data_IF_143876703151
#
_entry.id   IF_143876703151
#
_cell.length_a   1.000
_cell.length_b   1.000
_cell.length_c   1.000
_cell.angle_alpha   90.00
_cell.angle_beta   90.00
_cell.angle_gamma   90.00
#
_symmetry.space_group_name_H-M   'P 1'
#
loop_
_entity.id
_entity.type
_entity.pdbx_description
1 polymer ?
#
# COMPACT_ATOMS: atom_id res chain seq x y z
N UNK A 1 -36.95 1.78 32.83
CA UNK A 1 -37.15 2.96 32.21
C UNK A 1 -36.45 2.59 30.57
N UNK A 2 -37.42 2.77 29.80
CA UNK A 2 -36.31 2.46 28.40
C UNK A 2 -35.29 3.48 28.00
N UNK A 3 -34.21 2.73 28.10
CA UNK A 3 -32.79 3.75 27.49
C UNK A 3 -33.31 4.40 26.12
N UNK A 4 -32.82 5.51 25.91
CA UNK A 4 -32.76 6.28 24.50
C UNK A 4 -32.46 5.41 23.35
N UNK A 5 -32.81 6.56 22.51
CA UNK A 5 -32.34 5.97 21.26
C UNK A 5 -30.41 5.60 21.11
N UNK A 6 -30.35 4.23 20.64
CA UNK A 6 -28.53 3.54 20.40
C UNK A 6 -28.24 3.90 19.19
N UNK A 7 -27.11 4.64 19.50
CA UNK A 7 -26.33 5.03 17.90
C UNK A 7 -25.21 3.63 17.88
N UNK A 8 -24.84 2.80 17.07
CA UNK A 8 -23.62 2.24 17.40
C UNK A 8 -22.56 2.62 16.34
N UNK A 9 -21.33 2.93 16.37
CA UNK A 9 -20.27 3.35 16.01
C UNK A 9 -19.54 2.02 15.52
N UNK A 10 -19.42 1.81 14.43
CA UNK A 10 -18.37 1.18 13.60
C UNK A 10 -17.40 1.78 13.58
N UNK A 11 -15.82 1.49 14.05
CA UNK A 11 -14.21 1.74 14.39
C UNK A 11 -13.49 1.09 13.21
N UNK A 12 -13.32 0.81 11.85
CA UNK A 12 -12.30 0.05 11.57
C UNK A 12 -10.71 0.58 11.68
N UNK A 13 -9.96 0.21 12.31
CA UNK A 13 -8.75 0.92 13.29
C UNK A 13 -7.45 -0.12 11.92
N UNK A 14 -7.02 0.24 10.66
CA UNK A 14 -6.65 -0.62 9.91
C UNK A 14 -5.12 -0.12 10.18
N UNK A 15 -4.05 -0.71 9.02
CA UNK A 15 -2.68 -0.36 9.20
C UNK A 15 -2.60 0.07 8.14
N UNK A 16 -2.91 0.51 7.18
CA UNK A 16 -2.77 2.01 6.27
C UNK A 16 -3.94 2.60 6.11
N UNK A 17 -4.94 2.72 6.18
CA UNK A 17 -6.54 3.16 6.34
C UNK A 17 -7.21 2.66 7.80
N UNK A 18 -7.81 3.69 8.09
CA UNK A 18 -9.01 3.47 9.04
C UNK A 18 -10.38 4.26 8.84
N UNK A 19 -11.29 3.47 8.75
CA UNK A 19 -12.88 4.04 8.59
C UNK A 19 -13.56 3.97 9.41
N UNK A 20 -14.89 4.63 9.78
CA UNK A 20 -15.93 5.13 11.06
C UNK A 20 -17.02 5.18 9.83
N UNK A 21 -18.10 4.90 10.68
CA UNK A 21 -19.36 4.51 10.44
C UNK A 21 -20.62 4.06 11.16
N UNK A 22 -21.59 4.87 11.18
CA UNK A 22 -22.34 4.53 12.45
C UNK A 22 -24.00 4.10 11.85
N UNK A 23 -24.70 3.59 12.70
CA UNK A 23 -26.03 3.62 12.57
C UNK A 23 -27.04 3.52 13.25
N UNK A 24 -28.26 3.96 13.38
CA UNK A 24 -29.70 4.05 14.93
C UNK A 24 -29.54 2.55 14.93
N UNK A 25 -29.73 1.72 15.82
CA UNK A 25 -29.76 0.66 16.42
C UNK A 25 -31.53 0.07 15.66
N UNK A 26 -32.62 1.37 15.61
CA UNK A 26 -33.62 1.18 15.29
C UNK A 26 -33.90 0.81 13.64
N UNK A 27 -32.87 1.05 12.54
CA UNK A 27 -32.33 1.19 11.66
C UNK A 27 -31.15 0.95 11.30
N UNK A 28 -30.55 0.02 11.68
CA UNK A 28 -29.59 -1.05 11.32
C UNK A 28 -29.12 -0.97 10.07
N UNK A 29 -29.79 -0.82 8.77
CA UNK A 29 -29.41 -0.78 7.38
C UNK A 29 -29.32 0.34 6.80
N UNK A 30 -29.55 1.82 7.52
CA UNK A 30 -29.40 2.35 7.43
C UNK A 30 -27.80 3.42 8.21
N UNK A 31 -26.75 2.70 7.26
CA UNK A 31 -25.35 2.93 7.62
C UNK A 31 -24.58 4.14 6.96
N UNK A 32 -24.60 5.30 8.05
CA UNK A 32 -23.77 6.48 8.02
C UNK A 32 -22.22 6.65 7.71
N UNK A 33 -21.71 6.72 6.49
CA UNK A 33 -19.97 6.65 6.43
C UNK A 33 -19.54 7.93 7.05
N UNK A 34 -18.42 7.88 7.96
CA UNK A 34 -17.70 9.16 7.79
C UNK A 34 -16.98 9.51 6.86
N UNK A 35 -17.16 10.31 5.98
CA UNK A 35 -16.37 10.97 4.69
C UNK A 35 -15.76 12.00 4.52
N UNK A 36 -15.74 12.73 5.76
CA UNK A 36 -15.16 14.12 5.68
C UNK A 36 -13.89 14.08 6.97
N UNK A 37 -12.98 13.94 6.39
CA UNK A 37 -11.48 13.76 7.21
C UNK A 37 -11.06 15.25 7.16
N UNK A 38 -9.86 15.61 8.48
CA UNK A 38 -8.93 16.59 8.16
C UNK A 38 -8.11 16.59 7.62
N UNK A 39 -7.52 17.90 6.78
CA UNK A 39 -6.63 17.59 5.98
C UNK A 39 -6.94 16.90 4.25
N UNK A 40 -8.25 16.40 4.23
CA UNK A 40 -8.76 15.79 3.11
C UNK A 40 -9.00 16.91 1.92
N UNK A 41 -8.02 17.29 1.04
CA UNK A 41 -8.28 18.76 -0.03
C UNK A 41 -8.72 17.77 -1.21
N UNK A 42 -10.40 18.88 -1.53
CA UNK A 42 -10.49 18.90 -2.73
C UNK A 42 -10.04 18.72 -4.25
N UNK A 43 -8.69 18.51 -4.24
CA UNK A 43 -7.68 18.79 -5.19
C UNK A 43 -6.98 17.45 -5.54
N UNK A 44 -6.47 16.80 -4.68
CA UNK A 44 -5.39 15.50 -4.75
C UNK A 44 -5.94 14.41 -5.88
N UNK A 45 -7.33 13.99 -5.61
CA UNK A 45 -7.92 12.81 -5.86
C UNK A 45 -9.11 12.73 -7.39
N UNK A 46 -8.77 14.20 -8.03
CA UNK A 46 -9.65 14.00 -9.12
C UNK A 46 -9.29 12.56 -9.92
N UNK A 47 -9.67 11.96 -10.78
CA UNK A 47 -9.76 10.90 -11.17
C UNK A 47 -9.05 9.29 -10.96
N UNK A 48 -9.75 8.25 -10.44
CA UNK A 48 -10.26 7.32 -10.70
C UNK A 48 -11.65 6.97 -11.19
N UNK A 49 -11.77 7.44 -12.60
CA UNK A 49 -12.74 6.66 -13.28
C UNK A 49 -12.15 5.21 -13.69
N UNK A 50 -13.04 4.10 -12.76
CA UNK A 50 -13.30 3.04 -13.09
C UNK A 50 -14.73 3.01 -13.55
N UNK A 51 -15.44 1.88 -14.77
CA UNK A 51 -16.18 2.09 -15.20
C UNK A 51 -17.88 1.88 -14.57
N UNK A 52 -17.04 1.27 -13.40
CA UNK A 52 -18.42 0.61 -12.50
C UNK A 52 -18.79 1.22 -10.97
N UNK A 53 -18.20 2.06 -10.44
CA UNK A 53 -17.81 2.83 -9.51
C UNK A 53 -18.96 4.11 -9.36
N UNK A 54 -19.44 4.30 -8.35
CA UNK A 54 -19.95 5.90 -7.67
C UNK A 54 -19.18 6.73 -7.46
N UNK A 55 -19.65 8.00 -7.79
CA UNK A 55 -18.89 9.43 -8.14
C UNK A 55 -18.52 9.68 -7.39
N UNK A 56 -17.34 9.23 -6.54
CA UNK A 56 -16.86 10.64 -5.18
C UNK A 56 -16.35 11.49 -5.37
N UNK A 57 -17.61 12.65 -5.20
CA UNK A 57 -17.09 13.77 -4.46
C UNK A 57 -15.47 14.21 -3.69
N UNK A 58 -14.81 15.13 -4.53
CA UNK A 58 -13.87 16.03 -4.17
C UNK A 58 -13.73 16.34 -3.20
N UNK A 59 -13.04 15.61 -2.24
CA UNK A 59 -12.84 16.17 -0.85
C UNK A 59 -13.78 14.97 0.50
N UNK A 60 -14.54 13.90 -0.14
CA UNK A 60 -15.17 12.72 0.63
C UNK A 60 -14.30 11.99 0.42
N UNK A 61 -13.38 11.17 1.44
CA UNK A 61 -13.03 9.93 1.40
C UNK A 61 -13.41 8.81 2.36
N UNK A 62 -13.89 7.61 2.23
CA UNK A 62 -14.71 6.45 2.99
C UNK A 62 -13.81 6.39 4.42
N UNK A 63 -12.13 6.42 4.23
CA UNK A 63 -11.44 6.62 5.18
C UNK A 63 -10.35 7.29 5.26
N UNK A 64 -9.71 7.08 5.86
CA UNK A 64 -8.46 7.92 6.58
C UNK A 64 -7.05 7.30 6.92
N UNK A 65 -5.97 7.76 6.14
CA UNK A 65 -4.73 7.30 6.30
C UNK A 65 -4.66 6.88 7.82
N UNK A 66 -4.11 5.85 8.20
CA UNK A 66 -3.28 5.49 9.36
C UNK A 66 -2.46 5.80 9.95
N UNK A 67 -2.26 7.49 9.83
CA UNK A 67 -0.36 7.83 9.78
C UNK A 67 -0.96 8.86 10.68
N UNK A 68 0.38 9.47 11.61
CA UNK A 68 0.37 10.27 12.80
C UNK A 68 1.76 10.81 12.73
N UNK A 69 1.81 12.11 13.48
CA UNK A 69 3.07 12.63 13.71
C UNK A 69 3.29 13.54 14.34
N UNK A 70 3.58 13.88 15.14
CA UNK A 70 4.60 14.49 16.51
C UNK A 70 5.74 15.54 16.25
N UNK A 71 5.57 15.87 15.14
CA UNK A 71 6.49 16.70 14.72
C UNK A 71 6.55 18.49 15.35
N UNK A 72 7.65 19.30 16.47
CA UNK A 72 7.14 20.39 16.59
C UNK A 72 6.04 20.59 17.60
N UNK A 73 6.05 19.50 18.17
CA UNK A 73 4.39 19.49 19.24
C UNK A 73 3.23 19.20 18.52
N UNK A 74 3.43 19.33 17.49
CA UNK A 74 1.83 19.57 16.78
C UNK A 74 1.60 18.06 16.80
N UNK A 75 0.37 17.60 17.02
CA UNK A 75 -0.29 16.28 16.22
C UNK A 75 -0.98 16.45 14.58
N UNK A 76 0.00 15.66 14.12
CA UNK A 76 -0.72 15.69 12.66
C UNK A 76 -1.09 14.61 12.41
N UNK A 77 -2.60 13.92 11.57
CA UNK A 77 -3.11 12.58 11.45
C UNK A 77 -3.58 12.61 10.27
N UNK A 78 -3.50 11.22 9.27
CA UNK A 78 -4.06 10.84 7.90
C UNK A 78 -3.77 12.04 7.21
N UNK A 79 -4.57 12.81 6.30
CA UNK A 79 -4.40 13.55 5.22
C UNK A 79 -3.79 14.58 5.75
N UNK A 80 -3.33 14.98 6.64
CA UNK A 80 -3.25 16.36 7.41
C UNK A 80 -1.22 15.78 7.74
N UNK A 81 -0.53 14.29 7.50
CA UNK A 81 0.53 14.09 7.39
C UNK A 81 1.11 14.34 6.32
N UNK A 82 0.37 14.53 4.99
CA UNK A 82 1.27 14.63 3.73
C UNK A 82 1.43 15.83 3.10
N UNK A 83 1.93 16.85 4.52
CA UNK A 83 2.65 17.61 4.09
C UNK A 83 3.60 18.47 5.02
N UNK A 84 4.75 17.40 4.78
CA UNK A 84 6.27 17.11 5.69
C UNK A 84 6.03 16.63 7.32
N UNK A 85 7.24 16.14 7.66
CA UNK A 85 7.59 15.46 8.83
C UNK A 85 7.94 14.09 8.97
N UNK A 86 8.50 13.70 9.97
CA UNK A 86 8.56 12.32 10.85
C UNK A 86 7.32 11.14 10.93
N UNK A 87 6.95 10.67 10.08
CA UNK A 87 5.07 10.41 10.44
C UNK A 87 5.75 8.75 10.90
N UNK A 88 4.77 8.17 11.98
CA UNK A 88 4.54 7.14 12.38
C UNK A 88 3.45 6.54 11.24
N UNK A 89 3.86 4.87 10.89
CA UNK A 89 2.93 4.17 9.70
C UNK A 89 3.19 2.89 10.23
N UNK A 90 2.20 1.67 9.79
CA UNK A 90 2.21 0.66 10.16
C UNK A 90 2.06 -0.05 12.01
N UNK A 91 1.53 1.11 12.82
CA UNK A 91 1.49 1.08 14.14
C UNK A 91 0.46 -0.44 14.75
N UNK A 92 -0.33 -0.72 13.75
CA UNK A 92 -1.00 -2.08 14.21
C UNK A 92 -0.16 -2.84 14.00
N UNK A 93 0.41 -3.32 13.24
CA UNK A 93 1.53 -4.36 13.46
C UNK A 93 2.34 -4.50 14.70
N UNK A 94 2.78 -3.06 15.08
CA UNK A 94 3.88 -2.90 16.10
C UNK A 94 3.00 -3.07 17.75
N UNK A 95 1.80 -3.58 17.48
CA UNK A 95 0.69 -3.61 18.81
C UNK A 95 1.54 -5.45 18.78
N UNK A 96 1.10 -6.08 18.23
CA UNK A 96 2.47 -7.63 18.85
C UNK A 96 3.18 -7.32 18.89
N UNK A 97 3.37 -7.30 20.24
CA UNK A 97 5.30 -7.66 19.97
C UNK A 97 5.66 -9.02 19.97
N UNK A 98 5.04 -10.35 19.82
CA UNK A 98 5.35 -11.85 19.32
C UNK A 98 5.35 -11.73 18.08
N UNK A 99 5.13 -10.74 16.92
CA UNK A 99 5.12 -10.57 15.61
C UNK A 99 6.72 -10.38 15.16
N UNK A 100 6.87 -11.07 14.36
CA UNK A 100 7.92 -10.82 13.55
C UNK A 100 7.74 -9.74 12.24
N UNK A 101 8.26 -8.83 12.52
CA UNK A 101 7.52 -7.50 11.59
C UNK A 101 8.44 -6.91 10.01
N UNK A 102 8.27 -7.75 9.42
CA UNK A 102 9.27 -7.41 7.89
C UNK A 102 8.27 -6.06 7.12
N UNK A 103 7.58 -5.48 7.85
CA UNK A 103 7.05 -4.69 6.87
C UNK A 103 7.83 -2.86 7.43
N UNK A 104 8.56 -2.67 5.77
CA UNK A 104 9.70 -1.58 6.26
C UNK A 104 8.86 -0.49 7.19
N UNK A 105 7.67 0.60 6.65
CA UNK A 105 7.55 1.68 7.84
C UNK A 105 7.52 1.08 8.62
N UNK A 106 6.79 -0.12 9.72
CA UNK A 106 6.65 -0.54 10.64
C UNK A 106 7.88 -0.14 11.44
N UNK A 107 9.21 -0.85 10.72
CA UNK A 107 10.36 -1.33 11.08
C UNK A 107 10.44 0.34 11.61
N UNK A 108 10.47 1.22 10.63
CA UNK A 108 11.40 2.76 10.58
C UNK A 108 10.56 3.58 11.90
N UNK A 109 9.08 3.51 11.79
CA UNK A 109 7.96 3.59 12.41
C UNK A 109 8.79 3.55 14.26
N UNK A 110 9.68 2.29 14.45
CA UNK A 110 10.01 2.08 15.96
C UNK A 110 11.09 2.93 16.34
N UNK A 111 12.16 3.69 15.29
CA UNK A 111 13.18 4.38 15.88
C UNK A 111 12.06 5.72 16.07
N UNK A 112 10.70 6.22 15.64
CA UNK A 112 10.48 7.37 15.54
C UNK A 112 9.74 7.26 17.19
N UNK A 113 8.56 6.04 17.13
CA UNK A 113 8.19 5.78 18.54
C UNK A 113 9.47 6.46 19.68
N UNK A 114 10.81 5.43 19.35
CA UNK A 114 11.62 6.00 20.48
C UNK A 114 12.00 7.26 20.58
N UNK A 115 12.55 7.92 19.59
CA UNK A 115 12.43 9.53 19.93
C UNK A 115 11.41 10.65 20.65
N UNK A 116 10.10 9.98 20.65
CA UNK A 116 9.40 10.65 21.34
C UNK A 116 9.03 9.75 22.48
N UNK A 117 9.96 8.85 23.12
CA UNK A 117 9.34 8.33 23.99
C UNK A 117 8.13 7.81 24.36
N UNK A 118 7.67 7.14 22.86
CA UNK A 118 6.22 6.27 22.88
C UNK A 118 5.82 4.77 22.52
N UNK A 119 5.39 3.86 23.31
CA UNK A 119 5.21 2.45 22.65
C UNK A 119 4.41 2.11 22.00
N UNK A 120 3.99 1.43 21.65
CA UNK A 120 3.14 1.41 20.35
C UNK A 120 1.89 1.69 20.58
N UNK A 121 1.17 1.06 21.65
CA UNK A 121 -0.15 1.40 22.46
C UNK A 121 -0.73 2.75 22.56
N UNK A 122 0.46 3.53 22.76
CA UNK A 122 0.09 5.11 23.35
C UNK A 122 -0.12 5.63 21.47
N UNK A 123 0.53 5.27 20.34
CA UNK A 123 0.19 5.85 19.49
C UNK A 123 -0.91 5.10 19.05
N UNK A 124 -0.98 3.80 19.10
CA UNK A 124 -2.62 3.46 18.92
C UNK A 124 -3.79 4.18 19.67
N UNK A 125 -3.75 4.61 20.96
CA UNK A 125 -4.64 5.45 21.54
C UNK A 125 -4.70 6.87 21.20
N UNK A 126 -3.39 7.36 20.13
CA UNK A 126 -3.20 8.97 20.40
C UNK A 126 -4.32 8.81 18.63
N UNK A 127 -4.46 7.55 17.77
CA UNK A 127 -4.99 7.72 16.67
C UNK A 127 -6.33 7.23 16.79
N UNK A 128 -6.74 6.63 17.65
CA UNK A 128 -8.02 6.00 18.18
C UNK A 128 -8.95 7.22 18.65
N UNK A 129 -8.38 8.54 19.31
CA UNK A 129 -9.12 9.40 20.08
C UNK A 129 -9.29 10.58 19.22
N UNK A 130 -8.56 10.38 17.82
CA UNK A 130 -8.55 11.44 16.90
C UNK A 130 -9.64 10.92 15.86
N UNK A 131 -9.99 9.70 15.65
CA UNK A 131 -11.40 8.86 14.91
C UNK A 131 -12.57 9.07 16.13
N UNK A 132 -12.25 8.73 17.13
CA UNK A 132 -13.35 8.74 18.26
C UNK A 132 -14.12 10.08 18.28
N UNK A 133 -13.27 11.07 18.05
CA UNK A 133 -13.58 12.88 18.23
C UNK A 133 -14.19 12.80 16.71
N UNK A 134 -13.64 12.33 15.76
CA UNK A 134 -14.08 12.36 14.06
C UNK A 134 -15.42 12.06 14.23
N UNK A 135 -15.50 11.00 15.24
CA UNK A 135 -16.95 10.39 14.76
C UNK A 135 -18.21 10.83 15.97
N UNK A 136 -17.65 11.63 17.17
CA UNK A 136 -18.64 12.27 18.20
C UNK A 136 -19.01 13.36 17.37
N UNK A 137 -18.04 13.93 16.42
CA UNK A 137 -18.22 15.72 15.92
C UNK A 137 -19.67 15.30 14.61
N UNK A 138 -19.26 14.09 14.07
CA UNK A 138 -19.89 13.78 13.28
C UNK A 138 -21.53 13.39 13.53
N UNK A 139 -21.41 13.10 14.49
CA UNK A 139 -22.22 12.63 15.29
C UNK A 139 -23.46 13.91 15.67
N UNK A 140 -22.27 14.64 16.37
CA UNK A 140 -23.13 15.72 16.88
C UNK A 140 -23.85 16.99 15.63
N UNK A 141 -23.02 17.20 14.59
CA UNK A 141 -23.28 17.81 13.54
C UNK A 141 -25.08 17.08 13.13
N UNK A 142 -24.45 15.95 12.87
CA UNK A 142 -26.17 14.94 12.74
C UNK A 142 -27.29 14.90 13.22
N UNK A 143 -27.30 15.30 14.72
CA UNK A 143 -28.17 14.90 15.66
C UNK A 143 -28.74 16.16 16.63
N UNK A 144 -27.46 17.12 16.83
CA UNK A 144 -27.55 18.07 17.31
C UNK A 144 -27.71 17.75 18.99
N UNK A 145 -28.57 18.87 19.64
CA UNK A 145 -28.49 18.29 20.78
C UNK A 145 -29.10 16.83 21.68
N UNK A 146 -30.23 16.49 20.32
CA UNK A 146 -30.23 14.95 20.75
C UNK A 146 -29.59 13.57 20.95
N UNK A 147 -28.25 13.86 20.58
CA UNK A 147 -27.31 13.36 20.95
C UNK A 147 -26.86 13.01 22.82
N UNK A 148 -27.40 14.49 23.50
CA UNK A 148 -27.00 13.83 25.16
C UNK A 148 -27.34 13.13 25.55
N UNK A 149 -29.17 12.52 24.94
CA UNK A 149 -29.84 11.37 25.30
C UNK A 149 -29.45 10.25 24.75
N UNK A 150 -28.81 10.34 23.86
CA UNK A 150 -28.52 8.93 23.05
C UNK A 150 -27.05 8.41 23.73
N UNK A 151 -27.07 6.98 23.69
CA UNK A 151 -26.08 5.41 24.03
C UNK A 151 -25.54 5.64 23.09
N UNK A 152 -24.20 5.77 23.34
CA UNK A 152 -23.34 5.47 21.77
C UNK A 152 -22.24 4.00 22.23
N UNK A 153 -22.76 2.85 21.14
CA UNK A 153 -21.86 1.67 21.31
C UNK A 153 -20.92 1.69 20.49
N UNK A 154 -19.36 1.27 20.39
CA UNK A 154 -18.46 0.88 19.58
C UNK A 154 -18.42 -0.37 19.51
N UNK A 155 -18.09 -0.90 18.28
CA UNK A 155 -17.95 -1.52 17.61
C UNK A 155 -16.05 -1.53 16.96
N UNK A 156 -15.07 -2.12 17.27
CA UNK A 156 -13.60 -2.12 16.92
C UNK A 156 -13.45 -3.23 16.53
N UNK A 157 -13.19 -3.19 14.98
CA UNK A 157 -12.34 -4.50 14.14
C UNK A 157 -10.73 -4.75 14.29
N UNK A 158 -10.79 -5.92 14.40
CA UNK A 158 -8.89 -6.60 14.99
C UNK A 158 -9.23 -8.01 13.98
N UNK A 159 -7.77 -7.97 13.68
CA UNK A 159 -7.20 -9.22 13.26
C UNK A 159 -7.92 -10.24 13.30
N UNK A 160 -8.49 -11.34 12.59
CA UNK A 160 -8.57 -12.94 13.46
C UNK A 160 -7.30 -13.60 14.13
N UNK A 161 -6.51 -13.51 13.27
CA UNK A 161 -5.23 -14.43 13.56
C UNK A 161 -4.33 -13.65 14.52
N UNK A 162 -4.64 -12.47 15.59
CA UNK A 162 -4.08 -11.82 16.17
C UNK A 162 -4.20 -12.65 17.89
N UNK A 163 -3.44 -12.30 18.08
CA UNK A 163 -2.74 -12.92 19.67
C UNK A 163 -3.92 -12.35 20.59
N UNK A 164 -4.96 -13.07 21.46
CA UNK A 164 -5.10 -12.11 22.34
C UNK A 164 -4.67 -11.12 23.35
N UNK A 165 -3.36 -11.04 23.51
CA UNK A 165 -2.47 -9.40 24.12
C UNK A 165 -2.72 -8.76 22.90
N UNK A 166 -2.22 -8.99 21.63
CA UNK A 166 -2.92 -7.23 20.71
C UNK A 166 -4.08 -7.47 20.42
N UNK A 167 -5.02 -8.29 20.75
CA UNK A 167 -6.75 -7.95 20.69
C UNK A 167 -7.08 -6.91 22.05
N UNK A 168 -6.21 -7.37 23.35
CA UNK A 168 -6.56 -6.70 24.45
C UNK A 168 -5.50 -5.53 24.32
N UNK A 169 -4.24 -5.30 23.73
CA UNK A 169 -3.94 -3.94 23.74
C UNK A 169 -4.01 -3.03 23.03
N UNK A 170 -5.44 -3.53 21.76
CA UNK A 170 -6.35 -2.59 21.09
C UNK A 170 -7.41 -2.35 21.48
N UNK A 171 -7.90 -3.06 22.77
CA UNK A 171 -9.09 -2.61 23.30
C UNK A 171 -8.55 -1.53 24.62
N UNK A 172 -7.17 -1.50 25.26
CA UNK A 172 -6.72 -0.65 26.30
C UNK A 172 -6.74 0.82 25.17
N UNK A 173 -5.72 0.34 24.25
CA UNK A 173 -6.01 1.66 23.27
C UNK A 173 -7.10 2.20 23.26
N UNK A 174 -8.36 1.89 22.95
CA UNK A 174 -9.67 2.65 22.66
C UNK A 174 -10.08 2.88 23.73
N UNK A 175 -9.86 1.90 25.13
CA UNK A 175 -10.79 2.68 26.43
C UNK A 175 -9.77 3.89 27.06
N UNK A 176 -8.34 4.03 26.72
CA UNK A 176 -7.34 5.25 26.79
C UNK A 176 -7.99 6.57 25.92
N UNK A 177 -8.28 6.20 24.81
CA UNK A 177 -8.90 6.89 23.66
C UNK A 177 -10.38 7.19 24.10
N UNK A 178 -10.77 7.13 25.43
CA UNK A 178 -12.00 7.69 25.62
C UNK A 178 -13.47 6.77 25.15
N UNK A 179 -13.41 6.14 24.89
CA UNK A 179 -14.33 5.08 25.04
C UNK A 179 -14.93 4.14 26.06
N UNK A 180 -15.90 4.19 26.27
CA UNK A 180 -15.75 3.09 28.27
C UNK A 180 -15.74 1.96 27.64
N UNK A 181 -15.45 0.84 28.18
CA UNK A 181 -14.96 -0.27 28.07
C UNK A 181 -16.24 -1.33 28.56
N UNK A 182 -17.49 -0.94 28.64
CA UNK A 182 -18.82 -1.39 28.71
C UNK A 182 -19.78 -0.92 27.75
N UNK A 183 -18.60 0.20 26.99
CA UNK A 183 -19.34 0.45 25.47
C UNK A 183 -18.92 0.47 24.19
N UNK A 184 -17.76 -0.63 24.52
CA UNK A 184 -17.04 -1.22 23.52
C UNK A 184 -17.37 -3.10 23.36
N UNK A 185 -17.05 -3.32 21.61
CA UNK A 185 -16.85 -4.47 21.44
C UNK A 185 -16.00 -4.50 20.67
N UNK A 186 -15.10 -6.06 20.62
CA UNK A 186 -13.99 -5.96 19.27
C UNK A 186 -14.92 -7.13 18.53
N UNK A 187 -14.73 -7.45 17.38
CA UNK A 187 -15.63 -7.81 16.29
C UNK A 187 -13.90 -8.38 15.57
N UNK A 188 -13.96 -9.10 14.83
CA UNK A 188 -13.05 -9.60 13.71
C UNK A 188 -13.13 -9.28 12.54
N UNK A 189 -12.11 -8.47 11.80
CA UNK A 189 -12.12 -7.82 10.21
C UNK A 189 -12.95 -8.47 9.40
N UNK A 190 -12.58 -9.98 9.12
CA UNK A 190 -13.42 -10.84 8.17
C UNK A 190 -14.68 -11.22 8.51
N UNK A 191 -15.01 -11.61 9.64
CA UNK A 191 -16.40 -11.68 10.71
C UNK A 191 -17.27 -10.49 10.06
N UNK A 192 -17.15 -9.13 10.13
CA UNK A 192 -17.65 -7.65 9.69
C UNK A 192 -17.54 -7.67 8.38
N UNK A 193 -16.46 -8.01 7.89
CA UNK A 193 -16.41 -8.07 6.31
C UNK A 193 -17.85 -8.87 5.64
N UNK A 194 -17.84 -10.43 6.58
CA UNK A 194 -18.71 -11.28 6.02
C UNK A 194 -20.20 -11.00 6.18
N UNK A 195 -20.47 -10.37 7.34
CA UNK A 195 -21.60 -9.73 7.86
C UNK A 195 -22.32 -8.53 6.74
N UNK A 196 -21.18 -7.65 6.38
CA UNK A 196 -21.58 -6.83 5.36
C UNK A 196 -21.98 -7.49 4.30
N UNK A 197 -21.00 -8.31 3.72
CA UNK A 197 -21.01 -8.71 1.93
C UNK A 197 -21.99 -9.66 2.25
N UNK A 198 -22.64 -10.46 2.91
CA UNK A 198 -23.67 -11.00 2.98
C UNK A 198 -25.03 -10.58 2.75
N UNK A 199 -25.20 -9.43 4.11
CA UNK A 199 -26.38 -8.40 3.89
C UNK A 199 -26.58 -7.86 2.68
N UNK A 200 -25.43 -7.72 1.82
CA UNK A 200 -25.47 -6.88 0.97
C UNK A 200 -26.34 -7.91 -0.52
N UNK A 201 -26.22 -8.71 -0.48
CA UNK A 201 -25.91 -9.98 -1.42
C UNK A 201 -27.87 -10.68 -0.92
N UNK A 202 -28.31 -10.51 0.21
CA UNK A 202 -29.77 -11.30 0.65
C UNK A 202 -30.39 -9.98 -0.62
N UNK A 203 -31.75 -10.96 -0.59
CA UNK A 203 -32.33 -12.17 -0.08
C UNK A 203 -31.51 -13.28 -1.17
N UNK A 204 -30.99 -13.43 -2.12
CA UNK A 204 -31.56 -14.32 -3.48
C UNK A 204 -30.51 -15.35 -3.38
N UNK A 205 -29.26 -15.50 -2.71
CA UNK A 205 -28.07 -16.61 -2.82
C UNK A 205 -27.62 -17.37 -1.66
N UNK A 206 -27.94 -17.06 -0.12
CA UNK A 206 -27.61 -17.31 0.55
C UNK A 206 -28.51 -18.46 1.55
N UNK A 207 -27.76 -19.41 1.89
CA UNK A 207 -28.85 -20.61 2.50
C UNK A 207 -28.31 -20.83 3.93
N UNK A 208 -29.07 -21.66 4.81
CA UNK A 208 -28.11 -22.02 6.62
C UNK A 208 -27.08 -23.42 5.92
N UNK A 209 -26.23 -23.25 6.53
CA UNK A 209 -24.91 -24.39 6.07
C UNK A 209 -24.65 -24.59 4.87
N UNK A 210 -24.57 -22.67 4.38
CA UNK A 210 -23.70 -22.38 3.06
C UNK A 210 -22.24 -21.85 3.90
N UNK A 211 -20.91 -22.58 3.31
CA UNK A 211 -19.55 -21.91 3.40
C UNK A 211 -18.99 -20.82 3.04
N UNK A 212 -19.06 -20.11 3.09
CA UNK A 212 -18.30 -18.84 2.75
C UNK A 212 -16.95 -18.56 3.43
N UNK A 213 -16.30 -18.37 2.49
CA UNK A 213 -14.50 -17.54 2.71
C UNK A 213 -14.69 -16.66 2.39
N UNK A 214 -14.10 -15.92 3.38
CA UNK A 214 -13.68 -14.32 3.59
C UNK A 214 -12.14 -14.09 3.33
N UNK A 215 -11.57 -13.42 2.39
CA UNK A 215 -10.44 -13.16 1.97
C UNK A 215 -10.30 -11.48 2.09
N UNK A 216 -9.70 -11.24 3.43
CA UNK A 216 -9.49 -9.57 3.81
C UNK A 216 -8.18 -9.78 3.42
N UNK A 217 -7.78 -9.37 2.46
CA UNK A 217 -6.77 -8.39 1.80
C UNK A 217 -6.31 -7.36 1.75
N UNK A 218 -5.96 -6.75 2.98
CA UNK A 218 -5.26 -5.41 3.35
C UNK A 218 -4.18 -4.48 3.02
N UNK A 219 -4.26 -3.44 3.80
CA UNK A 219 -2.79 -3.04 3.39
C UNK A 219 -0.89 -3.39 4.05
N UNK A 220 -1.59 -4.31 4.98
CA UNK A 220 -0.46 -5.03 5.84
C UNK A 220 -0.53 -6.69 6.61
N UNK A 221 -1.87 -6.56 6.22
CA UNK A 221 -2.60 -8.06 6.76
C UNK A 221 -3.15 -9.00 5.76
N UNK A 222 -3.20 -9.90 5.40
CA UNK A 222 -4.58 -10.80 4.48
C UNK A 222 -4.41 -11.69 5.38
N UNK A 223 -6.21 -12.09 5.87
CA UNK A 223 -6.67 -12.93 6.65
C UNK A 223 -7.88 -13.81 6.12
N UNK A 224 -7.29 -14.79 5.62
CA UNK A 224 -8.41 -15.98 4.83
C UNK A 224 -9.40 -16.72 6.19
N UNK A 225 -10.54 -16.61 6.25
CA UNK A 225 -11.18 -17.75 6.99
C UNK A 225 -12.40 -17.91 6.43
N UNK A 226 -13.03 -19.64 6.72
CA UNK A 226 -14.20 -19.75 6.34
C UNK A 226 -15.36 -19.53 7.60
N UNK A 227 -16.58 -19.31 7.14
CA UNK A 227 -17.77 -18.69 8.16
C UNK A 227 -19.04 -19.95 7.18
N UNK A 228 -20.04 -20.61 8.55
CA UNK A 228 -20.75 -21.52 7.98
C UNK A 228 -21.87 -21.03 9.01
N UNK A 229 -22.77 -20.23 7.74
CA UNK A 229 -24.48 -19.60 7.52
C UNK A 229 -24.78 -20.71 8.66
N UNK A 230 -24.99 -20.12 9.80
CA UNK A 230 -25.43 -20.44 10.99
C UNK A 230 -27.20 -20.36 10.86
N UNK A 231 -27.31 -18.93 10.34
CA UNK A 231 -28.80 -18.60 10.33
C UNK A 231 -28.67 -17.23 9.46
N UNK A 232 -29.73 -17.04 8.22
CA UNK A 232 -29.79 -16.24 7.44
C UNK A 232 -30.99 -15.54 7.68
N UNK A 233 -31.51 -15.47 8.94
CA UNK A 233 -32.41 -14.57 9.81
C UNK A 233 -32.80 -14.46 10.86
N UNK A 234 -31.88 -14.00 11.94
CA UNK A 234 -31.19 -12.99 11.82
C UNK A 234 -29.87 -13.80 11.19
N UNK A 235 -28.85 -13.05 10.48
CA UNK A 235 -28.04 -13.52 9.91
C UNK A 235 -26.49 -13.43 11.20
N UNK A 236 -26.65 -15.53 11.04
CA UNK A 236 -25.37 -15.60 12.17
C UNK A 236 -24.19 -16.42 11.50
N UNK A 237 -23.19 -16.13 11.79
CA UNK A 237 -21.94 -16.84 11.60
C UNK A 237 -21.49 -17.87 12.47
N UNK A 238 -21.05 -18.77 11.88
CA UNK A 238 -19.75 -19.79 12.67
C UNK A 238 -18.76 -19.86 11.77
N UNK A 239 -17.80 -19.79 12.86
CA UNK A 239 -16.27 -20.34 11.80
C UNK A 239 -16.34 -21.47 12.20
N UNK A 240 -15.67 -22.14 10.74
CA UNK A 240 -15.50 -23.30 10.55
C UNK A 240 -14.32 -23.99 11.11
N UNK A 241 -13.27 -23.29 10.67
CA UNK A 241 -11.61 -23.80 10.51
C UNK A 241 -11.20 -22.53 11.16
N UNK A 242 -9.48 -22.91 12.19
CA UNK A 242 -8.88 -21.87 12.63
C UNK A 242 -8.62 -20.86 11.42
N UNK A 243 -8.69 -19.61 11.58
CA UNK A 243 -8.28 -18.78 10.32
C UNK A 243 -6.81 -19.27 10.00
N UNK A 244 -6.59 -18.72 8.67
CA UNK A 244 -4.91 -19.32 8.05
C UNK A 244 -4.85 -17.56 7.84
N UNK A 245 -3.46 -16.57 7.90
CA UNK A 245 -3.63 -15.69 7.07
C UNK A 245 -1.86 -15.31 6.51
N UNK A 246 -1.54 -14.64 5.96
CA UNK A 246 -0.32 -13.94 5.49
C UNK A 246 -0.13 -12.74 6.43
N UNK A 247 1.00 -12.99 6.81
CA UNK A 247 1.63 -12.48 7.72
C UNK A 247 2.46 -10.90 7.24
N UNK A 248 2.34 -9.69 7.57
CA UNK A 248 3.47 -8.99 6.87
C UNK A 248 3.27 -8.51 5.06
N UNK A 249 2.60 -9.09 4.62
CA UNK A 249 2.57 -8.79 3.13
C UNK A 249 2.98 -9.87 2.15
N UNK A 250 3.11 -10.96 2.35
CA UNK A 250 4.33 -11.79 2.01
C UNK A 250 3.29 -13.38 2.06
N UNK A 251 3.57 -13.93 0.56
CA UNK A 251 2.80 -14.93 0.33
C UNK A 251 4.49 -16.08 -0.20
N UNK A 252 4.87 -17.02 0.98
CA UNK A 252 5.46 -17.73 0.97
C UNK A 252 5.04 -19.25 0.00
N UNK A 253 5.46 -19.33 -0.93
CA UNK A 253 5.37 -20.50 -2.34
C UNK A 253 6.21 -21.20 -2.32
N UNK A 254 5.99 -22.61 -1.63
CA UNK A 254 7.11 -23.31 -2.27
C UNK A 254 7.18 -23.78 -3.73
N UNK A 255 8.33 -24.14 -4.45
CA UNK A 255 8.23 -24.29 -6.09
C UNK A 255 7.09 -25.13 -6.76
N UNK A 256 6.73 -25.95 -6.09
CA UNK A 256 5.65 -26.78 -6.33
C UNK A 256 4.17 -26.34 -6.86
N UNK A 257 3.88 -25.68 -5.38
CA UNK A 257 2.58 -24.38 -5.28
C UNK A 257 2.56 -23.39 -6.57
N UNK A 258 4.01 -23.04 -6.68
CA UNK A 258 3.96 -21.73 -7.80
C UNK A 258 3.70 -22.21 -8.91
N UNK A 259 4.35 -23.33 -9.06
CA UNK A 259 4.19 -24.50 -10.66
C UNK A 259 2.80 -24.49 -11.17
N UNK A 260 2.20 -25.03 -9.91
CA UNK A 260 0.83 -25.54 -10.51
C UNK A 260 -0.39 -24.35 -10.31
N UNK A 261 0.24 -23.18 -9.97
CA UNK A 261 -0.28 -21.88 -10.50
C UNK A 261 -0.09 -21.66 -12.25
N UNK A 262 1.26 -21.72 -12.43
CA UNK A 262 1.67 -21.13 -14.22
C UNK A 262 1.52 -22.52 -15.07
N UNK A 263 1.14 -23.58 -14.22
CA UNK A 263 1.55 -24.77 -15.08
C UNK A 263 0.19 -24.77 -16.22
N UNK A 264 -1.05 -24.30 -15.94
CA UNK A 264 -2.02 -24.77 -17.18
C UNK A 264 -2.25 -23.63 -18.33
N UNK A 265 -1.15 -22.65 -17.78
CA UNK A 265 -0.74 -21.30 -18.45
C UNK A 265 0.21 -21.66 -19.85
N UNK A 266 1.22 -22.51 -18.87
CA UNK A 266 2.54 -22.77 -19.77
C UNK A 266 2.41 -23.86 -20.80
N UNK A 267 1.28 -25.18 -20.00
CA UNK A 267 1.11 -26.03 -21.00
C UNK A 267 -0.16 -25.95 -22.38
N UNK A 268 -1.04 -24.79 -22.05
CA UNK A 268 -1.59 -24.05 -23.10
C UNK A 268 -0.30 -23.19 -23.97
N UNK A 269 0.25 -23.13 -23.48
CA UNK A 269 1.54 -21.84 -24.56
C UNK A 269 2.21 -23.08 -25.44
N UNK A 270 2.46 -24.09 -24.44
CA UNK A 270 3.04 -25.12 -25.25
C UNK A 270 2.57 -25.61 -26.24
N UNK A 271 0.95 -25.52 -26.39
CA UNK A 271 0.33 -26.60 -27.26
C UNK A 271 0.12 -25.50 -28.27
N UNK A 272 -0.48 -24.41 -28.05
CA UNK A 272 -0.14 -23.40 -29.09
C UNK A 272 0.89 -23.48 -30.08
N UNK A 273 2.03 -23.54 -29.30
CA UNK A 273 3.55 -23.37 -30.28
C UNK A 273 3.53 -24.70 -31.09
N UNK A 274 3.27 -25.68 -30.03
CA UNK A 274 3.14 -26.85 -31.01
C UNK A 274 2.25 -26.89 -32.51
N UNK A 275 1.23 -26.94 -32.66
CA UNK A 275 0.19 -26.24 -33.32
C UNK A 275 0.28 -25.47 -34.62
N UNK A 276 0.98 -24.66 -34.42
CA UNK A 276 1.87 -23.70 -35.34
C UNK A 276 3.17 -24.11 -35.95
N UNK A 277 3.65 -24.91 -34.91
CA UNK A 277 5.21 -25.81 -35.81
C UNK A 277 4.49 -26.68 -36.56
N UNK A 278 3.08 -27.36 -36.13
CA UNK A 278 2.35 -28.42 -37.63
C UNK A 278 2.10 -27.52 -38.60
N UNK A 279 1.39 -26.81 -38.67
CA UNK A 279 0.77 -25.59 -39.77
C UNK A 279 2.14 -25.08 -40.54
N UNK A 280 2.90 -25.23 -40.06
CA UNK A 280 4.20 -23.95 -40.83
C UNK A 280 4.78 -25.48 -41.62
N UNK A 281 5.25 -26.42 -40.73
CA UNK A 281 5.32 -27.71 -41.72
C UNK A 281 4.32 -28.08 -42.80
N UNK A 282 3.32 -27.94 -42.77
CA UNK A 282 2.21 -28.73 -43.40
C UNK A 282 1.68 -27.56 -44.64
N UNK A 283 2.54 -26.46 -44.68
CA UNK A 283 2.73 -25.28 -45.57
C UNK A 283 4.07 -25.06 -46.20
N UNK A 284 5.34 -26.47 -46.15
CA UNK A 284 6.16 -26.80 -46.71
C UNK A 284 7.35 -25.60 -46.64
N UNK A 285 7.32 -25.26 -45.20
CA UNK A 285 7.99 -24.35 -44.11
C UNK A 285 9.03 -24.86 -42.83
N UNK A 286 10.24 -24.10 -42.65
CA UNK A 286 10.62 -24.64 -41.68
C UNK A 286 10.47 -23.42 -40.72
N UNK A 287 10.63 -23.49 -39.17
CA UNK A 287 10.51 -22.32 -38.46
C UNK A 287 11.94 -22.39 -38.01
N UNK A 288 12.81 -21.06 -37.33
CA UNK A 288 14.54 -21.76 -37.64
C UNK A 288 14.42 -21.11 -35.96
N UNK A 289 13.57 -20.36 -35.36
CA UNK A 289 13.54 -19.30 -33.91
C UNK A 289 12.02 -19.50 -33.48
N UNK A 290 12.08 -19.65 -32.28
CA UNK A 290 10.87 -19.20 -31.52
C UNK A 290 11.75 -18.16 -30.40
N UNK A 291 10.65 -16.33 -30.73
CA UNK A 291 11.27 -15.58 -29.36
C UNK A 291 10.02 -15.45 -28.28
N UNK A 292 10.53 -15.67 -27.13
CA UNK A 292 9.22 -15.60 -26.16
C UNK A 292 9.66 -14.12 -25.85
N UNK A 293 8.36 -13.15 -25.85
CA UNK A 293 8.38 -11.79 -25.88
C UNK A 293 7.11 -11.72 -24.91
N UNK A 294 7.15 -10.37 -24.14
CA UNK A 294 6.30 -9.90 -23.43
C UNK A 294 6.25 -10.39 -21.83
N UNK A 295 5.59 -9.62 -20.81
CA UNK A 295 6.18 -10.14 -19.15
C UNK A 295 5.66 -11.66 -18.88
N UNK A 296 5.22 -12.29 -19.33
CA UNK A 296 5.12 -13.75 -19.60
C UNK A 296 6.39 -14.37 -19.78
N UNK A 297 6.70 -13.82 -21.28
CA UNK A 297 8.04 -14.67 -22.11
C UNK A 297 9.22 -14.62 -21.49
N UNK A 298 9.43 -13.54 -20.24
CA UNK A 298 10.73 -13.31 -19.71
C UNK A 298 10.93 -14.37 -18.41
N UNK A 299 9.69 -15.76 -18.09
CA UNK A 299 10.25 -16.62 -17.25
C UNK A 299 10.39 -17.91 -17.61
N UNK A 300 11.80 -18.18 -17.01
CA UNK A 300 12.68 -18.67 -17.03
C UNK A 300 12.25 -20.22 -16.75
N UNK A 301 11.13 -20.43 -16.73
CA UNK A 301 10.55 -21.58 -16.49
C UNK A 301 9.69 -22.07 -18.17
N UNK A 302 9.09 -20.93 -18.71
CA UNK A 302 8.48 -21.13 -19.99
C UNK A 302 9.29 -21.14 -20.99
N UNK A 303 10.61 -20.67 -20.77
CA UNK A 303 11.69 -20.89 -21.72
C UNK A 303 12.20 -22.64 -21.37
N UNK A 304 12.63 -23.06 -19.77
CA UNK A 304 13.58 -23.67 -20.35
C UNK A 304 12.03 -24.85 -20.73
N UNK A 305 11.02 -25.42 -20.63
CA UNK A 305 9.56 -25.76 -21.15
C UNK A 305 9.31 -26.13 -22.33
N UNK A 306 9.35 -24.89 -23.27
CA UNK A 306 9.47 -24.67 -24.30
C UNK A 306 10.88 -25.07 -25.30
N UNK A 307 12.04 -24.85 -24.70
CA UNK A 307 13.20 -25.27 -25.64
C UNK A 307 13.45 -27.30 -25.32
N UNK A 308 12.74 -27.59 -24.14
CA UNK A 308 12.33 -29.25 -23.99
C UNK A 308 11.59 -29.29 -24.96
N UNK A 309 10.52 -28.83 -25.26
CA UNK A 309 9.35 -29.51 -25.82
C UNK A 309 9.56 -29.23 -27.47
N UNK A 310 10.56 -28.58 -28.23
CA UNK A 310 10.21 -28.25 -29.64
C UNK A 310 11.91 -28.45 -29.63
N UNK A 311 12.34 -29.25 -30.28
CA UNK A 311 13.80 -29.82 -30.21
C UNK A 311 14.61 -29.32 -31.48
N UNK A 312 13.55 -29.17 -32.43
CA UNK A 312 14.37 -28.58 -34.04
C UNK A 312 14.54 -27.31 -34.15
N UNK A 313 14.10 -26.47 -32.89
CA UNK A 313 13.73 -25.19 -33.53
C UNK A 313 14.43 -24.16 -31.97
N UNK A 314 15.24 -23.38 -32.28
CA UNK A 314 15.77 -22.71 -31.62
C UNK A 314 14.80 -21.51 -30.91
N UNK A 315 14.65 -21.96 -29.38
CA UNK A 315 13.95 -20.62 -28.53
C UNK A 315 15.23 -19.66 -27.94
N UNK A 316 14.46 -18.76 -28.20
CA UNK A 316 15.32 -17.39 -27.62
C UNK A 316 14.52 -16.64 -26.69
N UNK A 317 14.95 -16.30 -25.88
CA UNK A 317 14.40 -15.40 -24.52
C UNK A 317 15.39 -14.08 -24.94
N UNK A 318 15.03 -13.12 -25.62
CA UNK A 318 16.11 -11.57 -25.86
C UNK A 318 15.83 -11.10 -24.49
N UNK A 319 17.01 -10.35 -23.95
CA UNK A 319 17.14 -9.55 -23.00
C UNK A 319 16.07 -8.37 -23.11
N UNK A 320 15.40 -7.55 -22.55
CA UNK A 320 13.88 -7.35 -21.99
C UNK A 320 12.68 -7.67 -22.87
N UNK A 321 12.71 -8.91 -23.30
CA UNK A 321 11.73 -9.05 -23.68
C UNK A 321 10.27 -8.97 -23.42
N UNK A 322 9.92 -8.60 -22.58
CA UNK A 322 9.03 -7.89 -21.67
C UNK A 322 8.04 -6.89 -22.05
N UNK A 323 9.24 -5.83 -22.68
CA UNK A 323 8.82 -4.76 -23.06
C UNK A 323 8.83 -4.82 -24.58
N UNK A 324 9.13 -6.13 -25.48
CA UNK A 324 9.58 -6.26 -26.83
C UNK A 324 8.21 -5.66 -27.44
N UNK A 325 6.98 -5.45 -27.73
CA UNK A 325 5.72 -4.71 -28.59
C UNK A 325 5.48 -3.28 -28.16
N UNK A 326 5.95 -3.14 -26.97
CA UNK A 326 6.08 -1.50 -26.93
C UNK A 326 7.76 -0.88 -27.10
N UNK A 327 8.28 -2.02 -27.39
CA UNK A 327 9.53 -1.67 -28.32
C UNK A 327 9.73 -1.95 -29.48
N UNK A 328 8.55 -2.54 -30.41
CA UNK A 328 8.35 -2.17 -31.50
C UNK A 328 7.63 -1.08 -31.89
N UNK A 329 6.55 -0.25 -31.11
CA UNK A 329 5.98 0.80 -31.50
C UNK A 329 6.59 2.15 -31.20
N UNK A 330 7.68 1.77 -29.99
CA UNK A 330 8.79 2.44 -30.24
C UNK A 330 9.99 2.03 -30.38
N UNK A 331 10.86 2.24 -31.19
CA UNK A 331 11.77 1.43 -31.70
C UNK A 331 13.02 1.22 -31.30
N UNK A 332 12.99 2.11 -29.68
CA UNK A 332 14.21 2.75 -29.20
C UNK A 332 13.74 2.73 -27.08
N UNK A 333 14.52 1.79 -26.63
CA UNK A 333 14.57 1.62 -25.39
C UNK A 333 13.26 1.38 -23.86
N UNK A 334 13.73 0.03 -23.17
CA UNK A 334 13.05 0.21 -21.88
C UNK A 334 14.10 -0.65 -20.61
N UNK A 335 14.02 0.55 -19.53
CA UNK A 335 13.99 -0.02 -18.59
C UNK A 335 15.22 -1.18 -17.79
N UNK A 336 16.47 -0.58 -16.83
CA UNK A 336 16.61 -0.65 -15.61
C UNK A 336 16.39 -1.45 -15.01
N UNK A 337 17.56 -1.96 -13.74
CA UNK A 337 17.69 -2.39 -12.18
C UNK A 337 19.14 -1.87 -12.19
N UNK A 338 18.92 -1.07 -10.80
CA UNK A 338 19.83 -0.65 -9.81
C UNK A 338 20.02 0.73 -9.33
N UNK A 339 19.93 0.92 -8.16
CA UNK A 339 20.21 2.33 -7.66
C UNK A 339 20.29 2.25 -6.50
N UNK A 340 22.02 2.67 -5.71
CA UNK A 340 22.02 2.67 -4.96
C UNK A 340 22.15 4.41 -4.38
N UNK A 341 21.16 4.54 -2.98
CA UNK A 341 20.86 5.24 -2.60
C UNK A 341 22.24 5.85 -1.50
N UNK A 342 23.17 6.61 -1.56
CA UNK A 342 24.22 7.46 -1.37
C UNK A 342 24.51 8.85 -1.99
N UNK A 343 23.99 9.87 -2.33
CA UNK A 343 24.11 11.45 -2.18
C UNK A 343 25.65 11.53 -3.04
N UNK A 344 24.85 12.59 -4.33
CA UNK A 344 26.28 13.77 -4.65
C UNK A 344 26.15 14.80 -3.67
N UNK A 345 27.62 15.16 -3.20
CA UNK A 345 27.66 16.17 -2.25
C UNK A 345 28.09 17.00 -3.49
N UNK A 346 27.72 18.05 -3.83
CA UNK A 346 27.99 18.93 -4.45
C UNK A 346 28.57 20.35 -3.81
N UNK A 347 29.37 21.66 -4.41
CA UNK A 347 29.80 22.70 -4.00
C UNK A 347 29.16 23.35 -5.24
N UNK A 348 28.73 24.83 -4.60
CA UNK A 348 27.94 25.84 -5.47
C UNK A 348 28.44 26.80 -5.27
N UNK A 349 28.83 27.87 -6.28
CA UNK A 349 28.96 29.61 -5.83
C UNK A 349 27.74 29.93 -6.68
N UNK A 350 27.48 31.42 -6.84
CA UNK A 350 26.43 32.08 -7.10
C UNK A 350 25.61 31.85 -7.73
N UNK A 351 24.28 30.98 -7.97
CA UNK A 351 23.32 31.11 -8.98
C UNK A 351 22.98 29.34 -9.03
N UNK A 352 22.62 29.04 -7.81
CA UNK A 352 22.69 27.45 -7.54
C UNK A 352 21.47 26.90 -7.51
N UNK A 353 20.43 27.45 -7.58
CA UNK A 353 18.82 26.92 -7.59
C UNK A 353 18.44 25.89 -8.12
N UNK A 354 19.48 25.58 -9.58
CA UNK A 354 18.62 24.07 -10.11
C UNK A 354 20.30 23.53 -10.20
N UNK A 355 20.10 21.57 -9.74
CA UNK A 355 21.46 21.03 -10.17
C UNK A 355 20.32 19.95 -11.09
N UNK A 356 21.34 19.27 -11.71
CA UNK A 356 21.20 18.09 -12.83
C UNK A 356 22.25 16.68 -12.40
N UNK A 357 21.18 15.92 -12.18
CA UNK A 357 21.93 14.51 -11.81
C UNK A 357 21.32 13.70 -13.12
N UNK A 358 22.79 12.75 -14.23
CA UNK A 358 22.45 11.80 -15.27
C UNK A 358 22.06 10.57 -14.24
N UNK A 359 20.65 9.87 -14.48
CA UNK A 359 20.66 8.72 -14.41
C UNK A 359 21.09 7.93 -15.28
N UNK A 360 21.59 7.23 -14.87
CA UNK A 360 22.79 5.66 -15.91
C UNK A 360 22.50 4.21 -15.54
N UNK A 361 22.49 3.43 -16.26
CA UNK A 361 21.96 2.01 -16.17
C UNK A 361 23.51 1.33 -16.99
N UNK A 362 23.31 0.10 -16.28
CA UNK A 362 24.48 -0.69 -16.75
C UNK A 362 23.89 -2.11 -16.94
N UNK A 363 24.26 -3.26 -17.70
CA UNK A 363 23.75 -4.14 -17.86
C UNK A 363 24.79 -5.23 -17.14
N UNK A 364 25.88 -4.85 -16.40
CA UNK A 364 26.13 -5.95 -15.94
C UNK A 364 25.71 -6.32 -14.39
N UNK A 365 25.98 -7.67 -14.23
CA UNK A 365 25.56 -8.12 -12.80
C UNK A 365 26.11 -7.27 -11.65
N UNK A 366 27.33 -6.75 -11.88
CA UNK A 366 27.92 -5.42 -11.10
C UNK A 366 27.68 -4.38 -11.21
N UNK A 367 27.55 -3.22 -10.60
CA UNK A 367 27.86 -2.01 -11.18
C UNK A 367 29.35 -1.21 -11.21
N UNK A 368 29.48 -1.04 -12.30
CA UNK A 368 30.97 -0.60 -12.73
C UNK A 368 31.26 0.94 -11.90
N UNK A 369 33.19 0.74 -11.88
CA UNK A 369 33.05 1.46 -10.46
C UNK A 369 33.56 3.14 -11.95
N UNK A 370 33.56 3.23 -13.25
CA UNK A 370 33.39 4.04 -14.16
C UNK A 370 32.14 3.74 -15.47
N UNK A 371 32.00 4.95 -16.23
CA UNK A 371 31.32 4.90 -17.36
C UNK A 371 32.28 3.63 -17.89
N UNK A 372 31.85 2.57 -18.80
CA UNK A 372 31.65 1.84 -19.51
C UNK A 372 31.17 1.84 -20.95
N UNK A 373 31.25 1.09 -22.11
CA UNK A 373 30.75 0.70 -23.36
C UNK A 373 29.72 -0.16 -22.93
N UNK A 374 29.23 -0.23 -21.62
CA UNK A 374 28.11 -0.93 -21.21
C UNK A 374 27.37 0.02 -20.36
N UNK A 375 27.50 1.22 -19.95
CA UNK A 375 26.77 2.42 -19.00
C UNK A 375 26.07 3.16 -20.21
N UNK A 376 24.98 3.29 -20.15
CA UNK A 376 23.47 3.78 -20.51
C UNK A 376 22.97 5.27 -20.18
N UNK A 377 23.08 6.39 -20.46
CA UNK A 377 22.30 7.71 -19.74
C UNK A 377 21.09 7.03 -20.02
N UNK A 378 19.94 7.35 -19.17
CA UNK A 378 18.35 6.68 -19.26
C UNK A 378 17.83 8.20 -19.34
N UNK A 379 18.32 9.22 -18.23
CA UNK A 379 17.59 10.77 -18.34
C UNK A 379 17.94 11.25 -17.53
N UNK A 380 17.75 12.80 -17.65
CA UNK A 380 18.52 13.71 -16.86
C UNK A 380 17.43 14.36 -15.47
N UNK A 381 18.03 14.01 -14.23
CA UNK A 381 16.92 14.34 -13.16
C UNK A 381 17.11 15.69 -12.77
N UNK A 382 16.35 16.84 -12.71
CA UNK A 382 16.52 18.21 -13.10
C UNK A 382 15.78 18.28 -11.02
N UNK A 383 16.58 18.94 -10.05
CA UNK A 383 16.00 18.95 -8.77
C UNK A 383 16.09 20.51 -8.68
N UNK A 384 15.23 21.12 -8.03
CA UNK A 384 15.30 22.49 -7.60
C UNK A 384 15.53 22.84 -5.98
N UNK A 385 16.86 23.42 -5.68
CA UNK A 385 17.25 23.36 -4.77
C UNK A 385 16.86 25.01 -3.60
N UNK A 386 16.11 25.46 -4.67
CA UNK A 386 15.72 26.84 -3.74
C UNK A 386 14.76 26.14 -2.53
N UNK A 387 13.73 25.38 -2.89
CA UNK A 387 12.82 24.99 -1.70
C UNK A 387 14.06 24.42 -0.13
N UNK A 388 14.65 24.50 -0.26
CA UNK A 388 16.11 23.92 0.58
C UNK A 388 15.82 25.16 1.51
N UNK A 389 15.71 25.30 2.28
CA UNK A 389 16.07 26.65 3.26
C UNK A 389 17.94 27.26 3.83
N UNK A 390 18.18 28.05 3.59
CA UNK A 390 19.56 28.60 2.78
C UNK A 390 20.41 28.38 4.28
N UNK A 391 19.70 28.28 5.41
CA UNK A 391 20.52 28.56 6.53
C UNK A 391 20.98 26.82 7.41
N UNK A 392 20.27 26.08 6.74
CA UNK A 392 21.13 24.23 6.40
C UNK A 392 21.64 24.15 5.88
N UNK A 393 22.64 25.10 5.03
CA UNK A 393 23.85 24.72 3.79
C UNK A 393 24.88 25.35 4.90
N UNK A 394 26.15 24.06 4.47
CA UNK A 394 27.38 24.57 4.74
C UNK A 394 28.19 25.23 4.01
N UNK A 395 28.33 27.00 4.52
CA UNK A 395 28.99 27.57 3.84
C UNK A 395 31.08 27.48 3.71
N UNK A 396 31.55 27.25 2.90
CA UNK A 396 33.24 27.61 2.87
C UNK A 396 33.90 28.51 1.74
N UNK A 397 34.81 28.68 2.04
CA UNK A 397 35.48 29.30 0.81
C UNK A 397 36.79 28.42 0.33
N UNK A 398 36.91 29.25 -0.75
CA UNK A 398 37.96 28.11 -1.83
C UNK A 398 39.44 29.12 -1.95
N UNK A 399 40.39 28.13 -2.34
CA UNK A 399 41.87 28.90 -2.84
C UNK A 399 41.84 30.31 -3.43
N UNK A 400 40.75 30.26 -4.10
CA UNK A 400 40.67 31.76 -4.99
C UNK A 400 39.83 33.17 -3.63
N UNK A 401 39.39 32.61 -2.76
CA UNK A 401 38.89 33.28 -1.59
C UNK A 401 36.84 33.33 -1.91
N UNK A 402 36.57 32.83 -2.97
CA UNK A 402 35.10 32.58 -3.12
C UNK A 402 34.44 32.12 -2.29
N UNK A 403 33.28 32.41 -1.39
CA UNK A 403 32.38 31.90 -1.04
C UNK A 403 31.71 30.95 -1.22
N UNK A 404 31.62 29.49 -1.25
CA UNK A 404 30.55 28.13 -1.98
C UNK A 404 29.61 27.36 -0.36
N UNK A 405 28.44 26.98 -0.87
CA UNK A 405 27.60 25.93 -0.23
C UNK A 405 28.07 24.77 -0.43
N UNK A 406 28.17 23.83 0.73
CA UNK A 406 27.96 22.74 0.08
C UNK A 406 27.01 21.86 0.82
N UNK A 407 25.53 20.97 -0.36
CA UNK A 407 24.30 21.03 -0.07
C UNK A 407 24.75 19.46 -0.26
N UNK A 408 24.56 18.66 1.20
CA UNK A 408 24.50 16.90 1.02
C UNK A 408 22.64 16.62 0.54
N UNK A 409 22.47 16.19 -0.72
CA UNK A 409 21.11 16.29 -1.24
C UNK A 409 20.81 14.23 -1.60
N UNK A 410 19.63 13.79 -1.56
CA UNK A 410 19.08 12.73 -2.41
C UNK A 410 18.22 12.58 -2.83
N UNK A 411 18.18 11.89 -4.27
CA UNK A 411 16.87 11.97 -5.13
C UNK A 411 16.27 10.00 -4.50
N UNK A 412 15.26 10.74 -3.85
CA UNK A 412 14.29 9.25 -3.65
C UNK A 412 13.38 8.86 -4.61
N UNK A 413 14.13 7.58 -5.06
CA UNK A 413 13.01 6.81 -6.49
C UNK A 413 12.13 5.84 -5.24
N UNK A 414 10.54 6.52 -5.46
CA UNK A 414 9.78 5.52 -5.21
C UNK A 414 9.07 5.06 -6.44
N UNK A 415 8.66 3.30 -6.48
CA UNK A 415 8.33 2.63 -7.23
C UNK A 415 6.78 2.64 -6.88
N UNK A 416 5.60 3.15 -7.84
CA UNK A 416 4.43 2.76 -7.73
C UNK A 416 3.52 1.90 -8.78
N UNK A 417 2.34 1.45 -8.17
CA UNK A 417 1.80 0.47 -9.31
C UNK A 417 1.64 0.64 -10.57
N UNK A 418 2.03 2.14 -10.88
CA UNK A 418 1.82 2.41 -12.65
C UNK A 418 3.04 3.89 -12.69
N UNK A 419 4.09 4.17 -12.00
CA UNK A 419 4.67 4.82 -12.27
C UNK A 419 5.85 4.75 -10.89
N UNK A 420 6.89 5.87 -11.38
CA UNK A 420 8.27 6.06 -10.53
C UNK A 420 8.50 7.31 -10.61
N UNK A 421 8.58 7.69 -8.93
CA UNK A 421 8.68 8.80 -8.41
C UNK A 421 9.87 9.18 -8.35
N UNK A 422 10.28 10.85 -8.31
CA UNK A 422 11.71 11.11 -8.20
C UNK A 422 11.11 12.23 -6.96
N UNK A 423 12.17 12.12 -5.67
CA UNK A 423 11.67 13.60 -4.60
C UNK A 423 12.81 13.52 -3.99
N UNK A 424 13.65 14.84 -4.01
CA UNK A 424 14.84 15.56 -3.87
C UNK A 424 14.38 15.58 -2.04
N UNK A 425 15.04 14.91 -1.21
CA UNK A 425 15.57 14.96 0.33
C UNK A 425 16.95 15.61 0.55
N UNK A 426 16.74 16.27 1.43
CA UNK A 426 17.32 16.58 2.48
C UNK A 426 17.54 16.44 4.17
N UNK A 427 18.66 15.92 4.55
CA UNK A 427 18.85 15.29 5.92
C UNK A 427 17.24 14.81 6.09
N UNK A 428 16.98 13.98 5.55
CA UNK A 428 15.70 13.36 5.06
C UNK A 428 14.04 13.58 5.51
N UNK A 429 14.30 14.85 4.82
CA UNK A 429 13.17 15.70 4.73
C UNK A 429 13.05 15.44 3.12
N UNK A 430 11.52 15.56 2.36
CA UNK A 430 11.45 15.61 1.01
C UNK A 430 11.22 17.47 0.51
N UNK A 431 11.70 17.74 -0.05
CA UNK A 431 11.32 19.39 -0.72
C UNK A 431 11.40 19.23 -1.74
N UNK A 432 10.35 18.30 -1.98
CA UNK A 432 9.27 18.18 -3.80
C UNK A 432 9.93 17.40 -4.74
N UNK A 433 9.30 16.79 -5.72
CA UNK A 433 9.58 16.49 -6.88
C UNK A 433 10.56 16.47 -7.58
N UNK A 434 11.47 16.14 -7.91
CA UNK A 434 12.30 15.80 -9.65
C UNK A 434 11.92 15.78 -10.41
N UNK A 435 12.47 16.50 -11.89
CA UNK A 435 11.47 16.19 -12.91
C UNK A 435 12.63 15.39 -13.93
N UNK A 436 11.62 14.22 -14.64
CA UNK A 436 13.28 12.93 -15.43
C UNK A 436 12.71 13.90 -16.55
N UNK A 437 13.82 14.84 -17.24
CA UNK A 437 13.84 14.44 -18.76
C UNK A 437 14.71 13.50 -19.29
N UNK A 438 13.97 13.08 -20.16
CA UNK A 438 13.98 11.65 -20.86
C UNK A 438 15.18 12.07 -22.20
#
# INVERSE_FOLDING_TARGET
>A
MAGGPRIIVGIDFGTTYSGVAFALQSSPDDVEVVRQWPGARKSEFAVLKSSNQELILAGTMPKTPTTISYEAGKLLWGYQTAMFGEVVRGIKLLLDPTQEIDYTPAVQSKKILAKYDKEPVDVARDYLQLLVNVAKETLRRRFGNALDSMVIRYVLTVPAVWTDKAKNMTLTAATDAGISALDVTLVSEPEAAALSCLNAIQPNTTENSDVVIICDAGGGTVDLISYRVKSVNPLELMEVTEGTGLEGGFLNMIKENVGRIFLPVVDEVERLVQDQMVQISMAGMRAKAIFLVGGFGSSEYLFRRLQSAVVDVTVLQPPNAWSAVVRYVSHSSAAIFGVSNKVPVERFCEGWEETSTSLYICHLDDAPDHLTEDVFKVCTLEANLSAIPRNLFRSGTNSLGQSYYTIPYQTAMTPTSASILFNLEFNGVSYGSVQAKY
#
